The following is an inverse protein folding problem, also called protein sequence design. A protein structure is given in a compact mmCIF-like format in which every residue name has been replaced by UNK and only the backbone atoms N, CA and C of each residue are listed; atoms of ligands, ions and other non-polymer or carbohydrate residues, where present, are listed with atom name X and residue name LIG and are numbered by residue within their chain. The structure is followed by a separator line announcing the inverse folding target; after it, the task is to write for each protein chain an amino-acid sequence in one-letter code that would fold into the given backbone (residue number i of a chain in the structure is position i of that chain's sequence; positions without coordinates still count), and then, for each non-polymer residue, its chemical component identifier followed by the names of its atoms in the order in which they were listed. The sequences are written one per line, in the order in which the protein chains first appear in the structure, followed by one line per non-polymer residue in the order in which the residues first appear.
data_IF_306969637816
#
_entry.id   IF_306969637816
#
_cell.length_a   1.000
_cell.length_b   1.000
_cell.length_c   1.000
_cell.angle_alpha   90.00
_cell.angle_beta   90.00
_cell.angle_gamma   90.00
#
_symmetry.space_group_name_H-M   'P 1'
#
loop_
_entity.id
_entity.type
_entity.pdbx_description
1 polymer ?
#
# COMPACT_ATOMS: atom_id res chain seq x y z
N UNK A 1 13.25 -6.96 -30.79
CA UNK A 1 14.30 -7.92 -29.67
C UNK A 1 14.74 -7.28 -28.82
N UNK A 2 14.14 -7.22 -27.63
CA UNK A 2 14.24 -7.30 -26.28
C UNK A 2 15.89 -6.25 -26.32
N UNK A 3 16.45 -5.28 -25.97
CA UNK A 3 18.11 -5.39 -25.35
C UNK A 3 18.40 -5.62 -24.47
N UNK A 4 20.00 -5.79 -24.17
CA UNK A 4 20.19 -5.52 -22.77
C UNK A 4 20.37 -4.38 -22.18
N UNK A 5 20.04 -3.21 -22.66
CA UNK A 5 20.15 -1.98 -22.13
C UNK A 5 18.53 -1.36 -21.28
N UNK A 6 17.91 -2.28 -22.53
CA UNK A 6 16.21 -1.21 -22.23
C UNK A 6 15.77 -2.68 -21.12
N UNK A 7 16.80 -3.66 -21.06
CA UNK A 7 16.38 -4.58 -19.53
C UNK A 7 16.91 -3.81 -18.23
N UNK A 8 17.88 -3.17 -18.41
CA UNK A 8 18.80 -2.67 -17.26
C UNK A 8 17.50 -0.86 -16.90
N UNK A 9 17.67 -0.42 -18.03
CA UNK A 9 16.54 1.04 -17.93
C UNK A 9 15.45 0.24 -17.34
N UNK A 10 14.86 -0.71 -17.54
CA UNK A 10 13.19 -0.83 -17.27
C UNK A 10 13.35 -1.24 -15.33
N UNK A 11 14.50 -2.12 -15.24
CA UNK A 11 14.55 -2.85 -14.13
C UNK A 11 15.59 -1.55 -13.08
N UNK A 12 16.09 -0.93 -13.49
CA UNK A 12 16.13 0.35 -12.54
C UNK A 12 15.03 1.29 -12.29
N UNK A 13 14.69 1.84 -13.63
CA UNK A 13 13.19 2.63 -13.79
C UNK A 13 12.10 1.99 -12.58
N UNK A 14 11.59 0.47 -12.77
CA UNK A 14 11.14 -0.20 -11.66
C UNK A 14 11.50 -0.02 -10.22
N UNK A 15 12.70 0.09 -10.02
CA UNK A 15 13.43 0.42 -8.68
C UNK A 15 13.26 1.70 -7.81
N UNK A 16 13.05 2.52 -9.18
CA UNK A 16 12.94 3.95 -8.69
C UNK A 16 11.42 4.35 -8.20
N UNK A 17 10.59 3.86 -9.05
CA UNK A 17 9.55 4.45 -9.35
C UNK A 17 8.53 3.66 -7.80
N UNK A 18 8.97 2.49 -7.73
CA UNK A 18 8.71 1.43 -6.41
C UNK A 18 8.95 2.82 -5.15
N UNK A 19 9.93 2.79 -5.34
CA UNK A 19 10.45 3.67 -4.18
C UNK A 19 9.72 5.17 -3.92
N UNK A 20 9.89 5.43 -4.98
CA UNK A 20 9.59 7.10 -4.96
C UNK A 20 7.52 6.92 -4.96
N UNK A 21 6.98 6.32 -5.91
CA UNK A 21 5.97 6.35 -6.39
C UNK A 21 5.17 5.65 -4.74
N UNK A 22 5.73 4.40 -3.92
CA UNK A 22 4.67 4.05 -3.12
C UNK A 22 5.84 4.08 -1.57
N UNK A 23 7.07 3.61 -1.89
CA UNK A 23 7.14 3.54 -0.66
C UNK A 23 7.73 4.33 0.37
N UNK A 24 7.87 5.51 -0.03
CA UNK A 24 7.63 7.06 0.60
C UNK A 24 6.54 7.45 1.25
N UNK A 25 5.52 7.10 0.24
CA UNK A 25 4.06 7.00 1.36
C UNK A 25 3.93 5.87 2.13
N UNK A 26 4.04 4.98 2.00
CA UNK A 26 3.70 3.81 2.77
C UNK A 26 4.48 3.98 4.51
N UNK A 27 5.77 3.97 4.34
CA UNK A 27 6.79 4.71 4.96
C UNK A 27 6.22 5.62 6.11
N UNK A 28 5.84 6.71 5.30
CA UNK A 28 4.97 8.13 5.75
C UNK A 28 3.85 7.31 7.05
N UNK A 29 3.15 6.95 6.20
CA UNK A 29 1.96 5.78 6.92
C UNK A 29 1.79 5.53 8.10
N UNK A 30 3.53 4.34 7.67
CA UNK A 30 3.26 3.13 8.67
C UNK A 30 3.77 3.92 9.64
N UNK A 31 4.79 4.90 9.49
CA UNK A 31 5.35 5.66 11.03
C UNK A 31 3.86 6.39 11.84
N UNK A 32 3.13 7.33 10.61
CA UNK A 32 2.05 8.14 11.44
C UNK A 32 1.16 7.26 12.03
N UNK A 33 0.91 6.03 11.72
CA UNK A 33 0.31 4.71 12.50
C UNK A 33 1.07 4.21 13.88
N UNK A 34 2.32 4.01 13.58
CA UNK A 34 2.96 3.60 14.98
C UNK A 34 3.11 4.73 16.00
N UNK A 35 3.74 5.81 15.69
CA UNK A 35 3.24 6.74 15.95
C UNK A 35 2.17 7.09 17.28
N UNK A 36 0.88 6.96 16.26
CA UNK A 36 -0.48 7.14 17.19
C UNK A 36 -0.15 5.93 17.94
N UNK A 37 0.14 4.87 17.47
CA UNK A 37 0.12 4.09 18.63
C UNK A 37 0.57 4.23 19.95
N UNK A 38 1.67 4.90 19.89
CA UNK A 38 2.76 5.00 20.76
C UNK A 38 2.49 5.95 21.63
N UNK A 39 2.05 7.29 21.24
CA UNK A 39 1.12 8.63 21.45
C UNK A 39 -0.06 7.89 22.08
N UNK A 40 -0.60 6.94 22.33
CA UNK A 40 -1.99 6.84 22.63
C UNK A 40 -1.70 5.56 23.56
N UNK A 41 -0.65 5.00 23.72
CA UNK A 41 -0.29 3.70 24.52
C UNK A 41 -1.08 2.32 24.66
N UNK A 42 -1.66 2.55 22.64
CA UNK A 42 -1.52 0.96 22.30
C UNK A 42 -3.96 1.23 22.15
N UNK A 43 -3.96 2.47 23.07
CA UNK A 43 -5.89 2.55 23.57
C UNK A 43 -6.21 2.97 22.29
N UNK A 44 -5.59 3.26 21.17
CA UNK A 44 -6.39 3.30 19.89
C UNK A 44 -6.78 2.25 19.52
N UNK A 45 -6.24 1.37 19.38
CA UNK A 45 -6.46 -0.06 18.67
C UNK A 45 -7.66 -0.87 20.17
N UNK A 46 -7.16 -0.33 21.24
CA UNK A 46 -8.09 -1.26 21.99
C UNK A 46 -9.39 -0.47 21.92
N UNK A 47 -9.57 0.61 21.53
CA UNK A 47 -10.82 1.56 21.02
C UNK A 47 -11.54 0.92 19.90
N UNK A 48 -10.90 0.59 18.74
CA UNK A 48 -11.35 -0.11 17.34
C UNK A 48 -12.03 -1.72 17.65
N UNK A 49 -11.09 -2.43 18.91
CA UNK A 49 -11.43 -3.93 19.04
C UNK A 49 -12.54 -3.43 19.97
N UNK A 50 -13.17 -2.76 20.58
CA UNK A 50 -14.13 -1.96 22.04
C UNK A 50 -15.33 -2.12 21.05
N UNK A 51 -15.18 -1.17 19.97
CA UNK A 51 -16.43 -0.95 18.62
C UNK A 51 -16.30 -1.64 17.64
N UNK A 52 -16.85 -3.03 17.76
CA UNK A 52 -17.03 -4.00 16.72
C UNK A 52 -18.06 -3.54 15.29
N UNK A 53 -18.94 -2.63 15.64
CA UNK A 53 -19.84 -2.66 14.52
C UNK A 53 -19.05 -1.10 14.20
N UNK A 54 -18.26 -0.28 14.38
CA UNK A 54 -17.85 0.77 13.76
C UNK A 54 -16.57 0.73 12.94
N UNK A 55 -16.32 -0.50 13.51
CA UNK A 55 -14.65 -1.22 12.74
C UNK A 55 -15.27 -1.04 11.22
N UNK A 56 -15.45 -1.10 10.37
CA UNK A 56 -16.17 -1.58 9.00
C UNK A 56 -15.78 0.04 8.46
N UNK A 57 -16.21 0.95 8.99
CA UNK A 57 -16.50 2.16 9.03
C UNK A 57 -14.99 3.04 9.22
N UNK A 58 -14.18 2.56 10.37
CA UNK A 58 -13.13 3.23 10.62
C UNK A 58 -12.02 2.40 9.19
N UNK A 59 -12.46 1.54 8.96
CA UNK A 59 -11.19 1.13 7.57
C UNK A 59 -11.82 1.63 6.28
N UNK A 60 -12.97 2.15 6.12
CA UNK A 60 -13.18 2.83 4.89
C UNK A 60 -13.04 4.20 4.78
N UNK A 61 -12.78 4.90 6.19
CA UNK A 61 -12.06 5.91 6.49
C UNK A 61 -10.60 5.62 6.25
N UNK A 62 -9.60 4.76 6.84
CA UNK A 62 -8.10 4.16 6.62
C UNK A 62 -7.90 4.13 4.86
N UNK A 63 -9.04 3.39 4.06
CA UNK A 63 -8.90 3.34 2.87
C UNK A 63 -8.98 4.36 2.07
N UNK A 64 -9.95 5.22 1.87
CA UNK A 64 -10.16 6.53 1.13
C UNK A 64 -8.80 7.72 0.95
N UNK A 65 -7.99 7.21 2.21
CA UNK A 65 -6.62 8.25 2.54
C UNK A 65 -5.93 7.52 1.46
N UNK A 66 -5.59 8.66 0.62
CA UNK A 66 -4.47 8.46 -0.43
C UNK A 66 -3.26 8.05 -0.42
N UNK A 67 -3.41 6.88 -1.15
CA UNK A 67 -2.09 6.06 -1.33
C UNK A 67 -2.20 4.33 -0.85
N UNK A 68 -1.70 3.93 -0.44
CA UNK A 68 -1.71 1.99 -0.13
C UNK A 68 -1.78 2.00 1.58
N UNK A 69 -1.06 3.15 2.18
CA UNK A 69 -0.71 2.82 3.47
C UNK A 69 -2.05 2.77 4.66
N UNK A 70 -3.43 2.89 4.29
CA UNK A 70 -4.63 2.66 5.17
C UNK A 70 -4.92 1.07 5.28
N UNK A 71 -5.12 0.70 3.97
CA UNK A 71 -5.04 -1.18 3.81
C UNK A 71 -3.67 -1.56 4.68
N UNK A 72 -3.06 -1.41 4.42
CA UNK A 72 -1.39 -2.17 5.36
C UNK A 72 -1.71 -1.86 6.41
N UNK A 73 -2.17 -0.53 6.90
CA UNK A 73 -2.43 -0.58 8.65
C UNK A 73 -3.41 -1.84 8.78
N UNK A 74 -4.29 -1.64 8.23
CA UNK A 74 -5.26 -2.55 8.56
C UNK A 74 -5.22 -3.84 8.25
N UNK A 75 -4.28 -4.48 7.69
CA UNK A 75 -4.29 -6.04 7.28
C UNK A 75 -3.54 -6.87 8.53
N UNK A 76 -2.49 -6.17 9.14
CA UNK A 76 -2.04 -6.63 10.34
C UNK A 76 -2.68 -6.84 11.77
N UNK A 77 -3.59 -5.53 11.64
CA UNK A 77 -4.53 -5.93 12.62
C UNK A 77 -5.60 -6.82 12.44
N UNK A 78 -6.06 -7.24 10.93
CA UNK A 78 -6.76 -8.14 10.83
C UNK A 78 -6.08 -9.62 10.97
N UNK A 79 -4.68 -9.94 10.67
CA UNK A 79 -4.33 -11.54 10.66
C UNK A 79 -3.83 -10.95 12.40
N UNK A 80 -3.98 -10.41 13.53
CA UNK A 80 -3.85 -10.17 14.78
C UNK A 80 -5.07 -10.69 15.55
N UNK A 81 -6.33 -10.57 14.73
CA UNK A 81 -7.77 -10.73 15.10
C UNK A 81 -8.56 -9.59 15.95
N UNK A 82 -7.54 -8.32 15.62
CA UNK A 82 -8.33 -7.14 16.10
C UNK A 82 -9.23 -6.46 15.54
N UNK A 83 -9.32 -6.45 13.86
CA UNK A 83 -10.02 -6.18 13.49
C UNK A 83 -11.42 -6.91 12.33
N UNK A 84 -12.46 -6.89 12.14
CA UNK A 84 -13.12 -8.18 11.50
C UNK A 84 -12.53 -8.41 10.19
N UNK A 85 -13.26 -9.38 9.11
CA UNK A 85 -13.21 -9.58 7.70
C UNK A 85 -13.82 -8.42 7.11
N UNK A 86 -15.11 -7.86 7.45
CA UNK A 86 -15.79 -7.08 7.29
C UNK A 86 -15.15 -5.68 6.85
N UNK A 87 -13.86 -5.60 8.13
CA UNK A 87 -12.97 -4.38 8.22
C UNK A 87 -12.16 -3.69 7.18
N UNK A 88 -11.70 -5.50 6.64
CA UNK A 88 -10.22 -5.26 5.45
C UNK A 88 -11.45 -5.29 3.90
N UNK A 89 -12.39 -5.82 4.00
CA UNK A 89 -13.56 -5.60 2.75
C UNK A 89 -13.82 -3.86 2.06
N UNK A 90 -13.93 -3.30 3.63
CA UNK A 90 -14.44 -2.07 3.69
C UNK A 90 -13.49 -1.43 3.14
N UNK A 91 -11.81 -1.37 4.08
CA UNK A 91 -10.87 -0.71 3.70
C UNK A 91 -10.66 -1.28 2.13
N UNK A 92 -10.76 -2.26 1.41
CA UNK A 92 -10.18 -2.39 0.45
C UNK A 92 -11.02 -1.85 -0.79
N UNK A 93 -12.37 -2.06 -0.60
CA UNK A 93 -13.14 -1.21 -1.66
C UNK A 93 -13.29 0.74 -1.26
N UNK A 94 -12.85 0.95 -0.01
CA UNK A 94 -12.61 2.06 -0.12
C UNK A 94 -11.58 3.00 -1.00
N UNK A 95 -10.63 2.19 -1.16
CA UNK A 95 -9.10 2.57 -1.36
C UNK A 95 -9.00 2.68 -2.87
N UNK A 96 -8.32 3.50 -3.12
CA UNK A 96 -8.09 3.98 -4.47
C UNK A 96 -6.51 4.06 -4.54
N UNK A 97 -5.43 3.56 -3.59
CA UNK A 97 -4.15 3.45 -3.47
C UNK A 97 -3.81 4.68 -4.23
N UNK A 98 -2.60 4.30 -4.67
CA UNK A 98 -1.18 5.89 -5.22
C UNK A 98 -2.15 6.26 -6.55
N UNK A 99 -3.10 5.60 -7.31
CA UNK A 99 -3.67 6.07 -8.30
C UNK A 99 -4.67 7.60 -8.17
N UNK A 100 -5.19 7.65 -6.76
CA UNK A 100 -5.25 8.71 -6.03
C UNK A 100 -4.51 9.97 -6.30
N UNK A 101 -3.21 9.86 -6.44
CA UNK A 101 -2.71 10.99 -6.38
C UNK A 101 -2.76 11.34 -7.91
N UNK A 102 -2.64 10.67 -8.77
CA UNK A 102 -2.80 10.89 -10.36
C UNK A 102 -4.14 11.73 -10.28
N UNK A 103 -5.26 11.04 -9.59
CA UNK A 103 -6.70 11.82 -9.64
C UNK A 103 -7.00 13.04 -9.29
N UNK A 104 -5.96 13.79 -8.14
CA UNK A 104 -5.81 14.82 -7.81
C UNK A 104 -5.16 15.55 -8.89
N UNK A 105 -3.86 15.22 -9.32
CA UNK A 105 -3.37 15.80 -10.69
C UNK A 105 -4.11 16.12 -11.16
N UNK A 106 -4.94 15.50 -12.15
CA UNK A 106 -5.73 15.88 -12.78
C UNK A 106 -6.56 17.28 -12.40
N UNK A 107 -7.07 16.65 -11.18
CA UNK A 107 -8.18 18.14 -10.49
C UNK A 107 -7.61 19.13 -10.62
N UNK A 108 -6.08 19.38 -10.11
CA UNK A 108 -5.17 20.53 -10.65
C UNK A 108 -5.25 21.49 -11.48
N UNK A 109 -5.19 20.05 -12.82
CA UNK A 109 -4.66 20.58 -14.18
C UNK A 109 -6.43 20.81 -14.89
N UNK A 110 -7.08 20.33 -14.23
CA UNK A 110 -8.98 20.25 -15.03
C UNK A 110 -9.88 20.68 -14.07
N UNK A 111 -10.21 22.33 -13.14
CA UNK A 111 -10.90 21.92 -12.41
C UNK A 111 -12.04 21.23 -12.80
N UNK A 112 -12.59 20.84 -13.56
CA UNK A 112 -14.25 20.42 -14.09
C UNK A 112 -13.97 18.94 -13.86
N UNK A 113 -12.42 18.06 -13.30
CA UNK A 113 -12.51 16.90 -13.07
C UNK A 113 -12.78 16.53 -11.28
N UNK A 114 -12.46 17.73 -10.62
CA UNK A 114 -12.73 17.62 -8.92
C UNK A 114 -14.41 17.07 -8.64
N UNK A 115 -15.16 17.20 -9.42
CA UNK A 115 -16.57 16.86 -8.77
C UNK A 115 -16.33 15.36 -9.20
N UNK A 116 -16.45 14.81 -10.18
CA UNK A 116 -16.17 13.31 -10.24
C UNK A 116 -14.99 13.03 -9.34
N UNK A 117 -14.11 13.15 -9.20
CA UNK A 117 -13.32 12.90 -8.05
C UNK A 117 -13.80 12.83 -7.36
N UNK A 118 -14.40 13.62 -6.49
CA UNK A 118 -15.01 13.43 -5.04
C UNK A 118 -16.21 12.58 -4.68
N UNK A 119 -16.86 12.53 -6.45
CA UNK A 119 -17.82 11.16 -6.60
C UNK A 119 -17.51 9.69 -6.64
N UNK A 120 -16.19 9.96 -6.94
CA UNK A 120 -15.84 8.44 -6.74
C UNK A 120 -15.44 8.20 -5.40
N UNK A 121 -14.64 8.92 -4.57
CA UNK A 121 -13.90 8.49 -3.84
C UNK A 121 -15.59 8.36 -2.38
N UNK A 122 -16.77 9.35 -2.98
CA UNK A 122 -17.71 8.92 -1.36
C UNK A 122 -18.39 7.58 -1.85
N UNK A 123 -18.15 7.46 -3.49
CA UNK A 123 -19.03 5.85 -3.88
C UNK A 123 -18.01 4.95 -3.19
N UNK A 124 -17.13 4.94 -3.27
CA UNK A 124 -16.21 3.64 -2.92
C UNK A 124 -16.34 3.68 -1.51
N UNK A 125 -16.16 4.90 -0.54
CA UNK A 125 -16.69 5.15 0.85
C UNK A 125 -17.89 4.06 1.09
N UNK A 126 -18.93 4.73 0.73
CA UNK A 126 -20.06 4.39 0.88
C UNK A 126 -20.51 2.52 0.26
N UNK A 127 -19.79 2.42 -0.97
CA UNK A 127 -20.01 0.93 -1.32
C UNK A 127 -18.97 0.08 -0.16
N UNK A 128 -18.10 0.77 0.29
CA UNK A 128 -16.77 0.22 1.04
C UNK A 128 -17.62 -0.19 2.46
N UNK A 129 -18.35 0.74 3.30
CA UNK A 129 -19.18 0.96 4.45
C UNK A 129 -20.15 -0.25 4.15
N UNK A 130 -20.56 -0.16 3.07
CA UNK A 130 -22.26 -1.10 3.18
C UNK A 130 -21.73 -2.33 3.11
N UNK A 131 -20.94 -2.94 2.11
CA UNK A 131 -20.37 -4.20 2.22
C UNK A 131 -19.72 -4.87 3.40
N UNK A 132 -19.07 -3.83 4.11
CA UNK A 132 -18.14 -4.62 5.34
C UNK A 132 -19.41 -4.84 6.19
N UNK A 133 -19.95 -3.87 6.55
CA UNK A 133 -21.13 -4.54 7.38
C UNK A 133 -21.81 -5.60 7.07
N UNK A 134 -22.36 -5.25 5.49
CA UNK A 134 -22.65 -6.68 4.96
C UNK A 134 -22.18 -7.99 5.61
N UNK A 135 -21.00 -8.04 5.23
CA UNK A 135 -20.09 -9.40 5.22
C UNK A 135 -19.99 -9.27 6.99
N UNK A 136 -20.18 -8.52 7.91
CA UNK A 136 -19.58 -8.72 9.32
C UNK A 136 -21.33 -8.87 9.66
N UNK A 137 -22.51 -8.69 9.51
CA UNK A 137 -24.13 -8.80 9.56
C UNK A 137 -23.65 -10.79 8.87
N UNK A 138 -23.72 -11.25 7.97
CA UNK A 138 -23.56 -12.04 7.29
C UNK A 138 -23.13 -13.20 8.34
N UNK A 139 -21.83 -12.82 8.67
CA UNK A 139 -20.75 -13.78 9.60
C UNK A 139 -19.97 -14.00 8.37
N UNK A 140 -19.78 -13.53 7.13
CA UNK A 140 -18.60 -14.16 5.90
C UNK A 140 -17.20 -14.05 7.07
N UNK A 141 -16.39 -14.83 6.71
CA UNK A 141 -15.19 -14.82 7.11
C UNK A 141 -14.35 -15.88 5.74
N UNK A 142 -12.98 -15.49 5.58
CA UNK A 142 -12.16 -16.98 5.09
C UNK A 142 -12.37 -18.37 5.37
N UNK A 143 -13.24 -18.64 6.57
CA UNK A 143 -13.12 -19.85 7.04
C UNK A 143 -14.61 -20.33 6.93
N UNK A 144 -15.20 -19.06 7.02
CA UNK A 144 -16.85 -19.66 6.74
C UNK A 144 -17.36 -18.78 5.56
N UNK A 145 -16.83 -18.66 4.45
CA UNK A 145 -17.36 -18.19 3.16
C UNK A 145 -18.71 -17.57 3.19
N UNK A 146 -19.89 -18.62 3.61
CA UNK A 146 -21.08 -18.20 3.47
C UNK A 146 -21.97 -17.52 4.66
N UNK A 147 -20.98 -17.43 5.38
CA UNK A 147 -21.45 -17.05 6.47
C UNK A 147 -22.67 -18.09 6.88
N UNK A 148 -23.73 -17.16 7.82
CA UNK A 148 -25.01 -18.05 8.17
C UNK A 148 -25.47 -18.72 7.13
N UNK A 149 -25.65 -18.51 5.96
CA UNK A 149 -25.88 -19.23 4.89
C UNK A 149 -25.40 -20.66 4.47
N UNK A 150 -24.06 -20.78 5.07
CA UNK A 150 -23.42 -22.27 4.96
C UNK A 150 -23.88 -23.13 6.06
N UNK A 151 -24.06 -24.54 5.61
CA UNK A 151 -24.14 -25.63 6.30
C UNK A 151 -23.18 -25.01 7.89
N UNK A 152 -23.73 -24.83 8.87
CA UNK A 152 -22.77 -25.17 9.93
C UNK A 152 -21.65 -25.70 10.17
N UNK A 153 -20.34 -25.11 9.92
CA UNK A 153 -19.09 -26.21 10.13
C UNK A 153 -19.06 -25.93 11.87
N UNK A 154 -18.91 -27.79 11.90
CA UNK A 154 -19.14 -28.11 13.47
C UNK A 154 -18.01 -27.00 14.30
N UNK A 155 -18.62 -26.65 14.93
CA UNK A 155 -18.37 -26.07 16.39
C UNK A 155 -17.20 -26.10 16.45
N UNK A 156 -15.85 -25.32 16.30
CA UNK A 156 -14.59 -25.34 17.14
C UNK A 156 -14.88 -24.49 17.41
N UNK A 157 -14.67 -25.07 18.79
CA UNK A 157 -15.27 -24.82 20.58
C UNK A 157 -13.64 -23.98 20.90
N UNK A 158 -14.22 -22.64 21.07
CA UNK A 158 -12.90 -21.85 21.43
C UNK A 158 -13.31 -22.06 22.71
N UNK A 159 -12.31 -22.23 23.55
CA UNK A 159 -12.64 -22.46 25.27
C UNK A 159 -12.83 -20.96 25.58
N UNK A 160 -13.95 -20.76 25.85
CA UNK A 160 -14.62 -19.29 27.04
C UNK A 160 -13.69 -19.55 28.04
N UNK A 161 -12.51 -19.03 28.03
CA UNK A 161 -11.91 -18.58 29.24
C UNK A 161 -12.43 -17.23 29.96
N UNK A 162 -13.16 -17.12 30.64
CA UNK A 162 -14.00 -16.59 31.57
C UNK A 162 -12.87 -16.29 33.10
N UNK A 163 -11.87 -16.05 32.48
CA UNK A 163 -11.22 -15.04 33.63
C UNK A 163 -10.53 -14.07 33.32
N UNK A 164 -11.14 -12.59 33.76
CA UNK A 164 -10.68 -11.66 33.56
C UNK A 164 -9.46 -11.70 34.77
N UNK A 165 -8.20 -11.76 34.15
CA UNK A 165 -7.34 -11.69 34.62
C UNK A 165 -6.31 -10.64 33.90
N UNK A 166 -5.78 -9.34 34.62
CA UNK A 166 -5.09 -8.72 33.61
C UNK A 166 -4.02 -9.24 33.28
N UNK A 167 -4.27 -9.99 31.84
CA UNK A 167 -2.89 -10.67 31.19
C UNK A 167 -2.75 -9.29 29.68
N UNK A 168 -1.04 -8.85 30.67
CA UNK A 168 -0.51 -8.03 29.80
C UNK A 168 0.37 -8.82 28.71
N UNK A 169 -0.22 -8.93 27.74
CA UNK A 169 0.18 -9.79 25.96
C UNK A 169 1.72 -9.74 26.15
N UNK A 170 2.54 -8.66 26.78
CA UNK A 170 3.90 -8.52 26.80
C UNK A 170 5.00 -9.59 27.58
N UNK A 171 4.56 -9.90 28.08
CA UNK A 171 5.36 -11.27 29.26
C UNK A 171 5.48 -12.55 28.50
N UNK A 172 4.50 -12.85 27.44
CA UNK A 172 4.66 -14.40 27.20
C UNK A 172 5.22 -13.66 25.46
N UNK A 173 6.07 -13.09 25.48
CA UNK A 173 6.44 -12.49 23.96
C UNK A 173 7.84 -12.56 23.39
N UNK A 174 8.30 -13.05 22.65
CA UNK A 174 10.16 -13.60 22.74
C UNK A 174 10.61 -12.25 22.25
N UNK A 175 11.77 -11.85 23.10
CA UNK A 175 12.35 -11.17 23.03
C UNK A 175 13.64 -11.09 21.61
N UNK A 176 13.68 -10.04 21.23
CA UNK A 176 15.24 -10.12 20.37
C UNK A 176 16.71 -10.53 21.00
N UNK A 177 17.34 -11.54 20.52
CA UNK A 177 18.71 -11.61 21.18
C UNK A 177 19.50 -10.49 20.82
N UNK A 178 20.26 -9.78 21.16
CA UNK A 178 20.69 -8.08 20.71
C UNK A 178 22.42 -8.70 19.88
N UNK A 179 23.03 -9.79 19.65
CA UNK A 179 23.98 -10.36 18.89
C UNK A 179 23.48 -10.82 17.26
N UNK A 180 24.46 -9.65 16.37
CA UNK A 180 24.20 -10.39 15.18
C UNK A 180 24.78 -8.85 14.25
N UNK A 181 25.29 -9.54 12.90
CA UNK A 181 25.66 -8.55 11.89
C UNK A 181 23.95 -8.56 11.52
N UNK A 182 23.17 -9.02 10.94
CA UNK A 182 21.85 -8.62 10.83
C UNK A 182 21.16 -7.51 11.84
N UNK A 183 21.44 -8.04 12.76
CA UNK A 183 20.98 -6.78 13.83
C UNK A 183 21.67 -5.72 13.89
N UNK A 184 22.92 -5.15 13.61
CA UNK A 184 23.56 -4.40 13.52
C UNK A 184 23.26 -3.83 12.20
N UNK A 185 22.85 -4.50 10.83
CA UNK A 185 22.89 -3.79 9.47
C UNK A 185 20.86 -2.96 9.79
N UNK A 186 19.96 -3.62 11.03
CA UNK A 186 18.58 -3.05 10.89
C UNK A 186 18.61 -2.05 12.11
N UNK A 187 19.67 -1.98 12.57
CA UNK A 187 19.75 -1.07 14.03
C UNK A 187 20.58 0.30 13.64
N UNK A 188 21.40 0.17 12.53
CA UNK A 188 22.01 1.32 12.05
C UNK A 188 21.54 1.35 11.13
N UNK A 189 21.52 1.02 9.85
CA UNK A 189 20.90 1.11 8.55
C UNK A 189 19.24 1.92 8.63
N UNK A 190 18.67 2.28 9.56
CA UNK A 190 17.30 2.47 9.81
C UNK A 190 17.15 3.77 9.65
N UNK A 191 18.28 4.44 10.46
CA UNK A 191 18.87 6.08 10.33
C UNK A 191 18.67 6.43 9.06
N UNK A 192 20.18 5.79 8.33
CA UNK A 192 20.42 6.23 7.03
C UNK A 192 19.13 6.23 5.87
N UNK A 193 18.20 4.91 6.41
CA UNK A 193 16.99 4.64 5.74
C UNK A 193 16.08 5.41 5.27
N UNK A 194 15.74 6.19 6.88
CA UNK A 194 14.73 7.12 7.14
C UNK A 194 15.34 8.61 6.52
N UNK A 195 16.92 8.62 6.54
CA UNK A 195 17.26 9.78 6.15
C UNK A 195 17.02 10.01 4.73
N UNK A 196 17.17 8.81 3.77
CA UNK A 196 16.77 9.10 2.50
C UNK A 196 15.26 8.72 1.87
N UNK A 197 14.52 8.06 3.30
CA UNK A 197 13.32 8.02 3.02
C UNK A 197 12.52 9.21 2.63
N UNK A 198 12.72 10.16 3.63
CA UNK A 198 12.53 11.81 4.07
C UNK A 198 12.64 12.79 3.05
N UNK A 199 13.77 12.31 2.44
CA UNK A 199 14.40 13.46 1.16
C UNK A 199 13.54 12.52 -0.11
N UNK A 200 13.32 11.74 -0.13
CA UNK A 200 12.26 10.83 -1.35
C UNK A 200 10.86 11.39 -1.08
N UNK A 201 10.42 11.51 0.19
CA UNK A 201 9.25 11.85 0.49
C UNK A 201 9.03 13.10 -0.18
N UNK A 202 9.81 13.96 -0.06
CA UNK A 202 9.54 15.97 -0.29
C UNK A 202 10.04 15.37 -2.08
N UNK A 203 10.72 14.85 -2.46
CA UNK A 203 10.77 15.05 -4.08
C UNK A 203 9.46 14.34 -4.25
N UNK A 204 9.30 13.07 -4.06
CA UNK A 204 7.59 12.53 -4.43
C UNK A 204 6.12 13.59 -4.38
N UNK A 205 6.33 14.52 -3.37
CA UNK A 205 5.43 15.31 -3.29
C UNK A 205 5.96 16.43 -4.20
N UNK A 206 7.43 16.89 -4.44
CA UNK A 206 7.11 17.54 -5.24
C UNK A 206 6.99 17.35 -6.96
N UNK A 207 7.58 15.88 -6.90
CA UNK A 207 7.00 15.18 -8.62
C UNK A 207 5.62 15.46 -8.66
N UNK A 208 4.97 15.22 -7.62
CA UNK A 208 3.35 14.88 -7.59
C UNK A 208 2.76 16.80 -8.15
N UNK A 209 3.30 17.16 -7.92
CA UNK A 209 2.94 19.18 -8.00
C UNK A 209 3.54 19.46 -9.07
N UNK A 210 4.70 19.21 -9.71
CA UNK A 210 5.37 19.26 -11.09
C UNK A 210 4.56 18.82 -11.77
N UNK A 211 3.98 17.68 -11.72
CA UNK A 211 3.53 16.61 -13.14
C UNK A 211 2.37 16.99 -13.08
N UNK A 212 1.79 17.83 -12.04
CA UNK A 212 0.13 17.93 -12.12
C UNK A 212 -0.27 19.74 -12.09
N UNK A 213 0.74 20.38 -11.97
CA UNK A 213 0.68 21.83 -12.39
C UNK A 213 1.41 21.94 -14.04
N UNK A 214 1.93 20.97 -14.83
CA UNK A 214 2.81 21.26 -16.18
C UNK A 214 3.72 22.27 -15.80
N UNK A 215 4.45 22.25 -14.47
CA UNK A 215 5.28 23.23 -14.22
C UNK A 215 6.28 22.40 -13.44
N UNK A 216 8.04 23.19 -13.45
CA UNK A 216 9.06 22.25 -12.61
C UNK A 216 9.96 22.53 -13.51
N UNK A 217 10.97 21.76 -12.93
CA UNK A 217 12.08 21.96 -14.04
C UNK A 217 12.42 21.08 -14.59
N UNK A 218 13.30 21.46 -16.19
CA UNK A 218 13.34 20.30 -16.68
C UNK A 218 13.81 19.06 -16.07
N UNK A 219 13.13 17.90 -15.68
CA UNK A 219 13.49 17.05 -15.39
C UNK A 219 13.68 15.91 -16.73
N UNK A 220 14.85 15.48 -16.79
CA UNK A 220 15.69 14.67 -18.25
C UNK A 220 15.23 13.18 -17.40
N UNK A 221 13.48 13.08 -17.40
CA UNK A 221 12.92 11.33 -16.60
C UNK A 221 11.63 11.06 -18.03
N UNK A 222 11.95 12.38 -19.05
CA UNK A 222 10.74 11.97 -19.47
C UNK A 222 10.93 11.53 -21.43
N UNK A 223 12.00 10.93 -21.49
CA UNK A 223 12.35 10.15 -22.70
C UNK A 223 12.76 8.59 -22.44
N UNK A 224 11.70 8.12 -21.25
CA UNK A 224 12.21 6.26 -21.13
C UNK A 224 13.35 5.90 -20.70
N UNK A 225 14.65 7.11 -20.57
CA UNK A 225 15.76 6.08 -20.34
C UNK A 225 16.15 6.84 -18.73
N UNK A 226 16.97 5.99 -18.22
CA UNK A 226 17.33 6.28 -17.16
C UNK A 226 18.58 6.83 -16.56
N UNK A 227 18.16 8.40 -16.39
CA UNK A 227 19.52 9.60 -16.31
C UNK A 227 19.99 9.36 -14.76
N UNK A 228 21.13 9.09 -14.49
CA UNK A 228 22.14 8.27 -13.13
C UNK A 228 23.26 9.47 -13.52
N UNK A 229 23.04 10.39 -14.03
CA UNK A 229 23.97 11.89 -13.63
C UNK A 229 23.66 12.21 -12.34
N UNK A 230 24.51 12.42 -11.11
CA UNK A 230 24.24 12.85 -9.34
C UNK A 230 24.05 14.55 -9.83
N UNK A 231 24.64 15.07 -10.76
CA UNK A 231 24.77 16.17 -10.78
C UNK A 231 23.75 16.90 -11.21
N UNK A 232 22.38 16.33 -11.82
CA UNK A 232 21.34 17.13 -12.66
C UNK A 232 20.13 16.52 -12.05
N UNK A 233 19.18 17.47 -11.51
CA UNK A 233 18.21 17.39 -10.72
C UNK A 233 17.43 15.74 -11.31
N UNK A 234 17.16 15.70 -11.79
CA UNK A 234 16.94 14.06 -12.66
C UNK A 234 17.88 13.02 -12.07
N UNK A 235 18.51 13.03 -12.62
CA UNK A 235 19.65 12.04 -11.54
C UNK A 235 19.73 11.74 -10.57
N UNK A 236 19.61 12.86 -9.62
CA UNK A 236 19.47 13.14 -7.81
C UNK A 236 18.43 12.27 -7.01
N UNK A 237 16.88 12.34 -8.12
CA UNK A 237 16.00 12.14 -7.82
C UNK A 237 16.27 10.28 -8.08
N UNK A 238 17.06 10.24 -9.05
CA UNK A 238 17.01 8.39 -9.56
C UNK A 238 17.65 7.98 -8.42
N UNK A 239 18.74 8.58 -8.14
CA UNK A 239 19.72 7.88 -6.86
C UNK A 239 18.98 7.79 -5.56
N UNK A 240 17.84 8.48 -5.31
CA UNK A 240 17.58 9.03 -4.17
C UNK A 240 16.59 7.71 -4.23
N UNK A 241 16.04 7.30 -5.13
CA UNK A 241 15.02 6.10 -5.66
C UNK A 241 15.89 4.48 -5.44
N UNK A 242 16.99 4.77 -6.26
CA UNK A 242 17.77 3.52 -5.67
C UNK A 242 18.07 2.96 -4.95
N UNK A 243 18.55 4.07 -3.79
CA UNK A 243 19.22 4.16 -2.46
C UNK A 243 18.13 3.45 -1.92
N UNK A 244 17.21 4.14 -2.11
CA UNK A 244 16.12 3.96 -1.05
C UNK A 244 15.70 2.34 -1.18
N UNK A 245 15.49 2.08 -2.44
CA UNK A 245 15.17 0.56 -2.90
C UNK A 245 16.18 -0.51 -2.23
N UNK A 246 17.73 0.11 -2.09
CA UNK A 246 18.84 -1.08 -2.00
C UNK A 246 18.64 -1.06 -0.51
N UNK A 247 18.77 0.08 -0.39
CA UNK A 247 18.28 0.15 1.21
C UNK A 247 17.65 -0.55 2.29
N UNK A 248 16.28 -0.82 1.62
CA UNK A 248 14.90 -1.48 1.91
C UNK A 248 15.35 -2.98 1.50
N UNK A 249 15.69 -3.09 0.21
CA UNK A 249 16.19 -4.82 0.23
C UNK A 249 16.88 -4.88 1.06
N UNK A 250 17.92 -4.71 1.79
CA UNK A 250 19.18 -5.01 2.27
C UNK A 250 18.53 -5.15 3.92
N UNK A 251 17.24 -4.05 4.26
CA UNK A 251 16.62 -4.39 5.72
C UNK A 251 16.67 -5.08 5.18
N UNK A 252 15.32 -5.55 4.73
CA UNK A 252 14.16 -7.02 4.50
C UNK A 252 15.31 -8.60 4.34
N UNK A 253 16.71 -8.31 3.31
CA UNK A 253 17.14 -9.41 3.51
C UNK A 253 18.36 -9.49 4.76
N UNK A 254 18.34 -8.76 5.48
CA UNK A 254 19.10 -9.04 7.16
C UNK A 254 17.84 -9.38 7.91
N UNK A 255 17.15 -8.82 7.57
CA UNK A 255 15.17 -9.57 8.59
C UNK A 255 15.01 -11.15 7.94
N UNK A 256 15.21 -11.32 6.77
CA UNK A 256 15.13 -12.63 6.70
C UNK A 256 16.10 -14.12 7.08
N UNK A 257 17.35 -13.35 7.34
CA UNK A 257 18.72 -13.84 7.99
C UNK A 257 18.33 -14.45 9.25
N UNK A 258 17.43 -13.75 9.79
CA UNK A 258 17.12 -13.63 10.96
C UNK A 258 15.40 -14.98 11.82
N UNK A 259 15.25 -14.57 10.25
CA UNK A 259 13.85 -15.60 10.13
C UNK A 259 14.26 -17.18 9.95
N UNK A 260 16.16 -17.12 9.95
CA UNK A 260 16.51 -18.90 9.91
C UNK A 260 16.71 -19.16 11.25
N UNK A 261 16.47 -18.43 11.99
CA UNK A 261 16.84 -18.65 13.51
C UNK A 261 16.04 -18.44 14.79
N UNK A 262 14.29 -18.81 14.66
CA UNK A 262 13.68 -18.90 15.42
C UNK A 262 13.10 -17.73 15.90
N UNK A 263 11.42 -17.10 15.64
CA UNK A 263 10.70 -16.46 16.69
C UNK A 263 10.38 -15.32 16.31
N UNK A 264 9.26 -14.83 15.94
CA UNK A 264 8.31 -13.60 16.02
C UNK A 264 8.91 -12.34 17.03
N UNK A 265 9.74 -11.79 16.80
CA UNK A 265 10.07 -10.52 17.67
C UNK A 265 8.96 -9.41 17.92
N UNK A 266 8.67 -9.14 18.95
CA UNK A 266 7.65 -9.02 19.80
C UNK A 266 7.19 -7.74 20.25
N UNK A 267 5.86 -7.45 20.25
CA UNK A 267 5.30 -5.56 20.62
C UNK A 267 5.78 -5.40 22.03
N UNK A 268 6.52 -5.97 22.56
CA UNK A 268 6.45 -5.44 24.25
C UNK A 268 6.94 -4.31 23.80
N UNK A 269 8.19 -4.28 23.38
CA UNK A 269 9.06 -3.07 23.42
C UNK A 269 8.68 -2.06 22.86
N UNK A 270 7.69 -2.22 21.34
CA UNK A 270 7.31 -1.34 21.08
C UNK A 270 6.86 -0.12 21.29
N UNK A 271 6.43 -0.30 22.67
CA UNK A 271 4.97 0.97 23.26
C UNK A 271 6.50 2.26 24.06
N UNK A 272 7.31 1.61 24.49
CA UNK A 272 8.31 2.06 25.37
C UNK A 272 9.16 2.89 24.55
N UNK A 273 9.76 2.82 23.65
CA UNK A 273 10.46 3.59 23.08
C UNK A 273 10.10 3.83 21.66
N UNK A 274 10.30 5.01 21.64
CA UNK A 274 10.00 6.14 20.25
C UNK A 274 11.28 5.01 19.16
N UNK A 275 12.54 5.38 19.87
CA UNK A 275 13.50 4.38 18.66
C UNK A 275 12.79 3.07 18.40
N UNK A 276 12.48 2.26 18.73
CA UNK A 276 12.25 0.93 18.55
C UNK A 276 11.40 1.21 17.35
N UNK A 277 9.91 2.00 17.50
CA UNK A 277 8.73 2.10 16.93
C UNK A 277 9.57 2.44 15.79
N UNK A 278 10.51 4.03 15.41
CA UNK A 278 10.88 3.91 14.25
C UNK A 278 11.81 3.06 13.22
N UNK A 279 12.54 1.72 14.11
CA UNK A 279 13.21 0.39 13.42
C UNK A 279 12.17 -0.47 12.70
N UNK A 280 10.94 -0.49 13.74
CA UNK A 280 9.78 -1.48 13.17
C UNK A 280 9.21 -0.88 11.88
N UNK A 281 8.66 0.69 12.20
CA UNK A 281 8.10 0.77 11.15
C UNK A 281 9.34 0.94 9.62
N UNK A 282 10.31 1.52 9.72
CA UNK A 282 11.67 1.30 8.56
C UNK A 282 10.98 -0.25 8.02
N UNK A 283 11.77 -1.52 8.98
CA UNK A 283 11.69 -2.99 8.54
C UNK A 283 10.20 -3.52 8.04
N UNK A 284 8.79 -2.46 8.81
CA UNK A 284 7.77 -3.08 8.01
C UNK A 284 7.82 -2.64 6.37
N UNK A 285 8.47 -1.53 6.48
CA UNK A 285 8.25 -0.72 5.26
C UNK A 285 8.84 -1.35 4.50
N UNK A 286 9.84 -1.51 4.77
CA UNK A 286 11.13 -2.45 4.01
C UNK A 286 11.00 -3.84 3.09
N UNK A 287 9.80 -4.72 4.06
CA UNK A 287 9.10 -5.58 3.63
C UNK A 287 8.06 -5.79 2.24
N UNK A 288 7.48 -4.29 2.50
CA UNK A 288 6.34 -4.19 1.74
C UNK A 288 7.04 -3.55 0.17
N UNK A 289 8.01 -2.66 0.37
CA UNK A 289 8.95 -2.29 -0.93
C UNK A 289 9.60 -3.33 -1.40
N UNK A 290 9.77 -4.52 -0.53
CA UNK A 290 10.26 -5.94 -1.52
C UNK A 290 9.42 -6.54 -2.39
N UNK A 291 8.09 -6.21 -2.23
CA UNK A 291 6.76 -7.31 -2.90
C UNK A 291 6.73 -6.02 -4.09
N UNK A 292 6.65 -5.25 -3.63
CA UNK A 292 6.32 -3.56 -4.73
C UNK A 292 7.09 -3.87 -5.69
N UNK A 293 8.64 -3.93 -5.88
CA UNK A 293 9.34 -3.81 -6.47
C UNK A 293 9.50 -5.15 -7.42
N UNK A 294 9.07 -6.77 -6.71
CA UNK A 294 9.05 -7.41 -7.70
C UNK A 294 7.57 -6.97 -8.11
N UNK A 295 6.54 -6.67 -8.02
CA UNK A 295 5.14 -6.28 -8.66
C UNK A 295 5.34 -5.26 -9.68
N UNK A 296 6.44 -4.56 -9.65
CA UNK A 296 6.64 -3.64 -10.70
C UNK A 296 7.26 -3.94 -11.76
N UNK A 297 8.19 -4.49 -11.58
CA UNK A 297 9.01 -5.48 -12.41
C UNK A 297 8.10 -6.62 -13.31
N UNK A 298 7.41 -7.71 -12.43
CA UNK A 298 6.32 -8.40 -13.06
C UNK A 298 5.38 -7.91 -14.00
N UNK A 299 4.83 -6.65 -13.80
CA UNK A 299 3.87 -5.99 -14.40
C UNK A 299 4.70 -5.13 -15.47
N UNK A 300 6.05 -4.72 -15.21
CA UNK A 300 6.40 -3.97 -16.55
C UNK A 300 7.16 -4.96 -17.85
N UNK A 301 7.88 -6.27 -17.37
CA UNK A 301 7.99 -7.34 -18.21
C UNK A 301 7.21 -7.91 -18.81
N UNK A 302 5.84 -8.23 -18.03
CA UNK A 302 4.60 -8.47 -19.03
C UNK A 302 4.08 -7.33 -19.96
N UNK A 303 4.16 -6.38 -19.38
CA UNK A 303 3.85 -5.25 -20.78
C UNK A 303 4.84 -5.57 -21.68
N UNK A 304 6.42 -5.38 -21.47
CA UNK A 304 6.98 -5.70 -22.35
C UNK A 304 6.86 -6.57 -23.26
N UNK A 305 6.66 -7.70 -22.78
CA UNK A 305 6.71 -8.64 -23.68
C UNK A 305 5.55 -9.70 -24.19
N UNK A 306 4.39 -8.64 -23.72
CA UNK A 306 3.24 -9.02 -23.91
C UNK A 306 2.58 -7.96 -24.94
N UNK A 307 3.55 -7.10 -25.64
CA UNK A 307 3.13 -5.54 -26.14
C UNK A 307 1.83 -5.38 -26.75
N UNK A 308 1.03 -5.34 -25.57
CA UNK A 308 -0.27 -4.80 -24.51
C UNK A 308 0.04 -3.74 -25.05
N UNK A 309 -0.74 -2.88 -25.61
CA UNK A 309 -0.30 -1.16 -25.81
C UNK A 309 -1.65 -0.75 -24.79
N UNK A 310 -1.18 0.54 -24.23
CA UNK A 310 -2.29 1.41 -23.47
C UNK A 310 -4.06 1.52 -24.46
N UNK A 311 -3.67 1.52 -25.51
CA UNK A 311 -4.71 1.80 -26.43
C UNK A 311 -5.94 0.42 -26.73
N UNK A 312 -6.00 -0.22 -25.41
CA UNK A 312 -6.98 -1.38 -25.56
C UNK A 312 -8.00 -1.08 -24.85
N UNK A 313 -7.84 -0.47 -23.88
CA UNK A 313 -8.84 0.49 -23.15
C UNK A 313 -9.71 1.42 -23.91
N UNK A 314 -9.06 2.11 -24.92
CA UNK A 314 -10.07 2.96 -25.99
C UNK A 314 -10.99 2.21 -26.77
N UNK A 315 -10.72 0.91 -26.93
CA UNK A 315 -11.31 0.57 -27.88
C UNK A 315 -13.18 -0.11 -27.60
N UNK A 316 -13.05 0.03 -25.75
CA UNK A 316 -14.37 -0.09 -25.82
C UNK A 316 -15.33 1.01 -24.99
N UNK A 317 -14.57 2.62 -25.19
CA UNK A 317 -15.87 3.50 -24.81
C UNK A 317 -16.00 3.45 -23.53
N UNK A 318 -17.38 4.38 -23.29
CA UNK A 318 -18.27 3.72 -22.34
C UNK A 318 -19.46 2.70 -22.03
N UNK A 319 -18.88 1.93 -22.74
CA UNK A 319 -19.76 0.55 -22.80
C UNK A 319 -19.74 -0.17 -21.58
N UNK A 320 -20.56 -1.26 -21.38
CA UNK A 320 -20.37 -1.84 -20.29
C UNK A 320 -19.10 -3.06 -20.89
N UNK A 321 -18.55 -2.95 -21.55
CA UNK A 321 -17.16 -3.94 -21.86
C UNK A 321 -16.62 -3.12 -21.19
N UNK A 322 -15.85 -1.74 -21.41
CA UNK A 322 -14.93 -0.68 -20.57
C UNK A 322 -15.39 -1.19 -19.24
N UNK A 323 -16.61 -1.20 -18.28
CA UNK A 323 -16.89 -1.54 -17.13
C UNK A 323 -15.89 -2.90 -16.74
N UNK A 324 -16.38 -3.58 -17.02
CA UNK A 324 -15.55 -5.08 -16.73
C UNK A 324 -14.26 -5.75 -17.34
N UNK A 325 -13.64 -4.75 -18.08
CA UNK A 325 -12.26 -4.19 -18.37
C UNK A 325 -12.14 -3.31 -17.34
N UNK A 326 -12.58 -2.62 -16.62
CA UNK A 326 -12.04 -1.42 -16.04
C UNK A 326 -11.89 -2.41 -14.71
N UNK A 327 -12.87 -3.39 -14.30
CA UNK A 327 -13.13 -4.35 -13.08
C UNK A 327 -11.89 -5.48 -12.97
N UNK A 328 -11.36 -5.67 -14.07
CA UNK A 328 -10.61 -6.85 -14.16
C UNK A 328 -9.37 -6.60 -14.31
N UNK A 329 -8.97 -4.98 -14.98
CA UNK A 329 -7.79 -4.36 -14.47
C UNK A 329 -7.41 -4.11 -12.87
N UNK A 330 -8.70 -3.99 -12.56
CA UNK A 330 -8.99 -3.17 -11.03
C UNK A 330 -7.82 -4.66 -10.30
N UNK A 331 -8.37 -6.27 -10.43
CA UNK A 331 -8.40 -7.20 -10.04
C UNK A 331 -6.69 -7.52 -10.15
N UNK A 332 -5.53 -6.25 -10.81
CA UNK A 332 -4.81 -6.89 -11.05
C UNK A 332 -3.26 -6.28 -10.10
N UNK A 333 -2.52 -7.07 -9.05
CA UNK A 333 -2.43 -6.13 -8.00
C UNK A 333 -1.08 -5.09 -8.61
N UNK A 334 -1.01 -4.00 -7.55
CA UNK A 334 -0.26 -2.99 -8.00
C UNK A 334 -0.90 -1.97 -7.88
N UNK A 335 -0.07 -0.76 -8.56
CA UNK A 335 -0.28 0.47 -8.53
C UNK A 335 -0.79 0.45 -9.97
N UNK A 336 0.34 0.27 -10.85
CA UNK A 336 0.29 0.49 -12.35
C UNK A 336 -0.32 0.31 -12.88
N UNK A 337 -1.36 -1.07 -13.15
CA UNK A 337 -2.41 -0.90 -13.63
C UNK A 337 -3.99 0.26 -13.34
N UNK A 338 -3.67 0.18 -12.33
CA UNK A 338 -4.80 1.40 -12.00
C UNK A 338 -4.64 2.69 -12.22
N UNK A 339 -3.43 3.29 -12.69
CA UNK A 339 -2.59 4.67 -12.85
C UNK A 339 -3.36 4.66 -14.02
N UNK A 340 -3.18 3.08 -15.15
CA UNK A 340 -3.69 3.72 -16.63
C UNK A 340 -5.01 3.71 -16.85
N UNK A 341 -5.71 3.04 -15.62
CA UNK A 341 -6.84 3.15 -15.64
C UNK A 341 -7.83 4.76 -15.36
N UNK A 342 -6.89 5.65 -14.48
CA UNK A 342 -7.01 6.87 -14.38
C UNK A 342 -6.72 7.71 -15.23
N UNK A 343 -5.34 7.57 -15.47
CA UNK A 343 -4.98 8.43 -16.93
C UNK A 343 -5.79 8.94 -18.02
N UNK A 344 -6.32 6.81 -17.87
CA UNK A 344 -7.41 6.98 -19.31
C UNK A 344 -8.92 8.01 -19.06
N UNK A 345 -9.19 7.86 -17.95
CA UNK A 345 -10.54 8.74 -17.85
C UNK A 345 -10.16 10.08 -18.01
N UNK A 346 -8.86 10.48 -17.03
CA UNK A 346 -8.57 11.75 -17.28
C UNK A 346 -8.18 12.76 -18.62
N UNK A 347 -7.82 11.89 -19.42
CA UNK A 347 -7.77 12.26 -21.08
C UNK A 347 -8.93 12.08 -21.78
N UNK A 348 -10.30 11.23 -21.37
CA UNK A 348 -11.81 10.86 -21.79
C UNK A 348 -11.87 9.89 -22.56
N UNK A 349 -10.62 9.26 -22.58
CA UNK A 349 -10.83 7.93 -23.06
C UNK A 349 -11.52 7.05 -22.43
N UNK A 350 -11.46 6.78 -20.79
CA UNK A 350 -12.83 5.88 -20.22
C UNK A 350 -14.06 6.69 -19.59
N UNK A 351 -15.22 5.88 -19.55
CA UNK A 351 -16.03 6.61 -18.88
C UNK A 351 -16.10 6.77 -17.41
N UNK A 352 -16.95 7.39 -16.73
CA UNK A 352 -17.31 7.72 -15.33
C UNK A 352 -17.08 6.28 -14.12
N UNK A 353 -18.11 5.36 -15.24
CA UNK A 353 -18.77 4.16 -14.59
C UNK A 353 -17.63 3.44 -14.57
N UNK A 354 -16.78 3.31 -15.69
CA UNK A 354 -15.36 2.30 -15.93
C UNK A 354 -14.39 3.32 -14.58
N UNK A 355 -14.22 3.89 -14.28
CA UNK A 355 -13.60 4.58 -12.82
C UNK A 355 -13.51 3.61 -12.29
N UNK A 356 -14.99 4.19 -11.90
CA UNK A 356 -15.54 3.78 -10.51
C UNK A 356 -15.50 1.97 -10.39
N UNK A 357 -15.83 1.64 -11.39
CA UNK A 357 -15.64 0.16 -10.92
C UNK A 357 -14.23 -0.63 -10.83
N UNK A 358 -12.80 0.44 -11.63
CA UNK A 358 -11.71 0.26 -11.18
C UNK A 358 -11.63 0.35 -9.55
N UNK A 359 -11.97 1.00 -9.14
CA UNK A 359 -11.76 1.77 -7.97
C UNK A 359 -12.36 1.14 -6.90
N UNK A 360 -13.43 0.43 -7.33
CA UNK A 360 -14.48 -0.86 -6.22
C UNK A 360 -13.28 -2.09 -6.43
N UNK A 361 -12.47 -2.62 -7.23
CA UNK A 361 -12.92 -3.92 -7.92
C UNK A 361 -11.08 -3.65 -7.48
N UNK A 362 -10.60 -2.84 -7.23
CA UNK A 362 -8.38 -2.86 -6.79
C UNK A 362 -8.84 -3.01 -5.28
N UNK A 363 -7.38 -3.99 -5.10
CA UNK A 363 -6.76 -4.35 -3.76
C UNK A 363 -5.36 -3.15 -3.59
N UNK A 364 -4.91 -2.85 -4.26
CA UNK A 364 -3.86 -1.43 -4.44
C UNK A 364 -2.62 -3.01 -4.21
N UNK A 365 -1.76 -2.05 -3.10
CA UNK A 365 -0.56 -2.62 -3.00
C UNK A 365 -0.11 -3.46 -1.56
N UNK A 366 -1.83 -3.55 -0.70
CA UNK A 366 -1.70 -4.36 0.37
C UNK A 366 -2.11 -5.49 0.13
N UNK A 367 -2.65 -6.06 -0.90
CA UNK A 367 -2.50 -8.05 -1.69
C UNK A 367 -1.46 -8.43 -1.56
N UNK A 368 0.03 -7.80 -1.49
CA UNK A 368 1.42 -8.15 -1.29
C UNK A 368 1.61 -9.11 -0.27
N UNK A 369 2.46 -10.19 0.03
CA UNK A 369 2.06 -10.88 1.02
C UNK A 369 3.36 -10.70 2.42
#
# INVERSE_FOLDING_TARGET
MVTSSEIIDLLLLSMRDAFLAVTVFVAAMVLLFSWLQYATAGRFVDWIRSKRRLQPIIGAIMGITPGCGGAIVMMPLYARGYVTYGTVISTLIATLGDSAFVLIGGAIANPSLIGPIVLVHVISLVVGIIWGLGVDAVGITPSSPLGRFGSQSIESSVPENDTLEDFDVRDDLPREEPEGFAYKVVHQGYLAWWAITGIGLIFAILLLVWGSTGGGPDLDLEDGSMNLDPFTLGGFISWIGLLGTGLSIAIFAAQRSIFSDDSEASIGDKLESLRETTIHAAQETSFVTFWVVIAYLVFEFSMLLGGIDETHLAAYGAGIGAILVAAAVGLIPGCGPQIIVMTSYIEGILGFPGLVSNAISQDGDALFP
#
